data_IF_019988292452
#
_entry.id   IF_019988292452
#
_cell.length_a   1.000
_cell.length_b   1.000
_cell.length_c   1.000
_cell.angle_alpha   90.00
_cell.angle_beta   90.00
_cell.angle_gamma   90.00
#
_symmetry.space_group_name_H-M   'P 1'
#
loop_
_entity.id
_entity.type
_entity.pdbx_description
1 polymer ?
#
# COMPACT_ATOMS: atom_id res chain seq x y z
N UNK A 1 34.90 -29.00 9.17
CA UNK A 1 34.66 -29.45 7.78
C UNK A 1 34.84 -28.56 6.69
N UNK A 2 36.14 -28.06 5.88
CA UNK A 2 36.32 -27.02 5.17
C UNK A 2 35.46 -27.40 4.02
N UNK A 3 34.36 -26.46 3.09
CA UNK A 3 33.53 -27.02 2.33
C UNK A 3 34.90 -26.80 0.85
N UNK A 4 34.64 -28.13 0.15
CA UNK A 4 35.72 -27.64 -1.12
C UNK A 4 35.95 -26.18 -1.90
N UNK A 5 36.80 -25.62 -2.46
CA UNK A 5 36.67 -24.07 -3.06
C UNK A 5 36.58 -24.59 -4.40
N UNK A 6 35.16 -24.24 -4.53
CA UNK A 6 34.06 -24.29 -5.88
C UNK A 6 34.79 -23.22 -7.10
N UNK A 7 35.94 -23.77 -7.79
CA UNK A 7 36.49 -22.76 -8.84
C UNK A 7 35.27 -21.61 -9.76
N UNK A 8 35.64 -20.29 -9.87
CA UNK A 8 35.32 -19.23 -10.28
C UNK A 8 34.83 -19.20 -11.72
N UNK A 9 35.37 -20.41 -12.27
CA UNK A 9 35.46 -20.70 -13.73
C UNK A 9 35.08 -22.02 -13.90
N UNK A 10 34.00 -22.31 -14.84
CA UNK A 10 33.93 -23.20 -15.47
C UNK A 10 34.46 -22.95 -16.85
N UNK A 11 34.82 -23.89 -17.51
CA UNK A 11 35.39 -24.11 -18.99
C UNK A 11 34.93 -25.24 -19.17
N UNK A 12 33.70 -24.99 -20.27
CA UNK A 12 33.39 -25.90 -21.12
C UNK A 12 34.53 -26.32 -22.52
N UNK A 13 35.17 -27.42 -22.30
CA UNK A 13 35.91 -28.17 -23.04
C UNK A 13 35.42 -29.00 -24.26
N UNK A 14 34.25 -28.27 -25.29
CA UNK A 14 33.84 -29.70 -26.36
C UNK A 14 35.19 -30.35 -27.30
N UNK A 15 35.38 -31.62 -27.30
CA UNK A 15 36.66 -32.30 -28.01
C UNK A 15 36.37 -32.22 -29.46
N UNK A 16 35.34 -31.87 -29.79
CA UNK A 16 35.27 -31.18 -31.42
C UNK A 16 36.01 -29.64 -31.24
N UNK A 17 35.46 -28.83 -30.65
CA UNK A 17 35.56 -27.21 -31.03
C UNK A 17 37.05 -26.87 -31.08
N UNK A 18 37.34 -26.15 -31.94
CA UNK A 18 38.90 -25.49 -32.08
C UNK A 18 38.71 -24.40 -31.33
N UNK A 19 38.01 -24.19 -30.71
CA UNK A 19 38.27 -22.75 -29.54
C UNK A 19 37.36 -23.29 -28.18
N UNK A 20 37.84 -22.52 -26.61
CA UNK A 20 37.97 -22.68 -25.85
C UNK A 20 37.35 -21.92 -24.93
N UNK A 21 35.90 -22.33 -24.41
CA UNK A 21 35.02 -21.06 -23.68
C UNK A 21 35.24 -20.62 -22.20
N UNK A 22 35.68 -19.94 -21.74
CA UNK A 22 35.17 -19.70 -20.26
C UNK A 22 34.38 -19.13 -20.05
N UNK A 23 33.54 -19.34 -18.77
CA UNK A 23 32.68 -18.54 -18.46
C UNK A 23 32.84 -18.65 -17.03
N UNK A 24 32.63 -17.21 -16.37
CA UNK A 24 33.39 -16.72 -15.71
C UNK A 24 31.93 -16.43 -14.65
N UNK A 25 31.82 -17.02 -13.18
CA UNK A 25 30.35 -17.03 -12.32
C UNK A 25 30.75 -15.62 -10.92
N UNK A 26 30.52 -14.87 -10.90
CA UNK A 26 30.29 -14.33 -9.53
C UNK A 26 29.77 -14.87 -8.35
N UNK A 27 30.75 -15.08 -7.29
CA UNK A 27 30.84 -15.89 -6.28
C UNK A 27 30.47 -14.80 -4.92
N UNK A 28 29.88 -14.74 -4.21
CA UNK A 28 29.98 -13.73 -2.85
C UNK A 28 31.03 -14.38 -1.72
N UNK A 29 32.21 -14.80 -2.31
CA UNK A 29 33.59 -15.24 -1.71
C UNK A 29 34.38 -15.39 -2.35
N UNK A 30 35.18 -13.71 -2.36
CA UNK A 30 36.36 -13.49 -3.38
C UNK A 30 37.50 -14.47 -3.03
N UNK A 31 38.87 -14.23 -3.90
CA UNK A 31 39.83 -15.20 -3.70
C UNK A 31 40.47 -15.23 -2.22
N UNK A 32 40.33 -13.76 -1.73
CA UNK A 32 41.11 -13.00 -0.74
C UNK A 32 40.44 -14.03 0.27
N UNK A 33 39.86 -14.51 0.05
CA UNK A 33 38.84 -15.14 1.69
C UNK A 33 37.94 -14.12 2.45
N UNK A 34 37.43 -12.96 2.28
CA UNK A 34 36.68 -12.03 2.28
C UNK A 34 35.02 -12.60 2.01
N UNK A 35 33.85 -12.12 2.98
CA UNK A 35 32.77 -12.53 2.07
C UNK A 35 31.94 -11.14 1.96
N UNK A 36 31.53 -10.95 0.83
CA UNK A 36 31.14 -9.73 0.61
C UNK A 36 29.79 -9.48 1.51
N UNK A 37 28.85 -10.69 1.54
CA UNK A 37 27.82 -10.62 2.07
C UNK A 37 27.74 -10.24 3.43
N UNK A 38 28.98 -10.97 4.51
CA UNK A 38 29.33 -10.66 5.35
C UNK A 38 30.04 -9.18 6.18
N UNK A 39 30.91 -8.78 4.69
CA UNK A 39 31.06 -7.51 4.90
C UNK A 39 30.17 -6.27 4.98
N UNK A 40 28.90 -6.83 4.07
CA UNK A 40 27.56 -6.22 4.39
C UNK A 40 26.68 -5.96 5.30
N UNK A 41 26.93 -7.46 5.66
CA UNK A 41 25.83 -6.92 7.26
C UNK A 41 27.22 -6.51 8.30
N UNK A 42 28.03 -6.44 8.35
CA UNK A 42 28.95 -5.32 9.51
C UNK A 42 29.20 -3.98 9.00
N UNK A 43 28.70 -3.85 7.87
CA UNK A 43 28.89 -2.36 7.27
C UNK A 43 27.29 -1.49 7.67
N UNK A 44 26.57 -2.74 7.84
CA UNK A 44 24.92 -2.40 7.82
C UNK A 44 24.38 -3.08 8.46
N UNK A 45 25.03 -2.87 10.53
CA UNK A 45 24.40 -3.77 11.10
C UNK A 45 22.61 -3.52 11.44
N UNK A 46 21.58 -5.01 10.65
CA UNK A 46 20.82 -4.58 11.69
C UNK A 46 20.39 -3.78 12.91
N UNK A 47 19.85 -2.79 13.06
CA UNK A 47 19.25 -2.21 14.30
C UNK A 47 18.93 -3.02 15.29
N UNK A 48 19.61 -3.55 16.46
CA UNK A 48 19.48 -4.26 17.30
C UNK A 48 18.45 -3.60 18.60
N UNK A 49 17.11 -3.30 17.75
CA UNK A 49 16.31 -3.30 19.05
C UNK A 49 15.48 -4.52 19.20
N UNK A 50 16.13 -5.19 19.94
CA UNK A 50 14.92 -6.10 20.86
C UNK A 50 14.81 -5.45 22.06
N UNK A 51 13.67 -4.54 21.50
CA UNK A 51 12.59 -4.48 23.04
C UNK A 51 11.37 -5.69 22.65
N UNK A 52 11.23 -5.87 23.73
CA UNK A 52 9.84 -7.03 23.55
C UNK A 52 8.99 -6.20 23.08
N UNK A 53 7.73 -6.93 22.41
CA UNK A 53 6.70 -6.28 21.88
C UNK A 53 5.84 -5.76 23.08
N UNK A 54 6.21 -4.31 23.61
CA UNK A 54 5.23 -3.76 24.91
C UNK A 54 4.32 -2.59 24.04
N UNK A 55 3.26 -2.84 24.34
CA UNK A 55 2.07 -2.19 23.60
C UNK A 55 2.00 -1.62 22.67
N UNK A 56 1.47 -1.85 21.54
CA UNK A 56 0.62 -1.57 19.88
C UNK A 56 -0.42 -0.99 21.15
N UNK A 57 -0.17 0.69 21.90
CA UNK A 57 -1.53 1.39 22.00
C UNK A 57 -1.05 2.74 21.58
N UNK A 58 -0.69 2.78 20.25
CA UNK A 58 -0.19 4.15 19.91
C UNK A 58 -0.99 4.54 18.21
N UNK A 59 -1.21 3.66 17.89
CA UNK A 59 -2.01 3.44 16.13
C UNK A 59 -3.03 3.00 16.84
N UNK A 60 -4.24 4.44 16.52
CA UNK A 60 -5.59 4.56 16.46
C UNK A 60 -5.92 5.66 15.88
N UNK A 61 -5.73 6.72 16.61
CA UNK A 61 -5.97 7.96 16.84
C UNK A 61 -5.41 9.12 15.33
N UNK A 62 -3.83 8.42 15.14
CA UNK A 62 -3.23 8.95 13.79
C UNK A 62 -3.53 8.05 12.36
N UNK A 63 -3.82 7.13 12.98
CA UNK A 63 -4.49 6.33 11.60
C UNK A 63 -5.75 6.46 11.14
N UNK A 64 -6.75 7.14 12.07
CA UNK A 64 -8.08 7.29 11.86
C UNK A 64 -7.79 8.56 11.37
N UNK A 65 -7.06 9.93 12.06
CA UNK A 65 -7.07 10.78 10.61
C UNK A 65 -6.56 10.98 9.52
N UNK A 66 -5.84 9.91 9.55
CA UNK A 66 -4.83 9.64 7.97
C UNK A 66 -6.47 9.10 7.29
N UNK A 67 -6.71 8.12 7.58
CA UNK A 67 -8.39 7.57 7.23
C UNK A 67 -9.42 8.61 6.62
N UNK A 68 -9.24 9.81 7.28
CA UNK A 68 -10.34 10.63 7.43
C UNK A 68 -9.57 11.08 5.99
N UNK A 69 -8.72 11.95 6.00
CA UNK A 69 -8.29 12.87 5.10
C UNK A 69 -7.83 12.20 4.12
N UNK A 70 -7.64 10.77 3.51
CA UNK A 70 -7.94 10.05 2.56
C UNK A 70 -8.81 9.85 1.82
N UNK A 71 -9.97 9.72 2.47
CA UNK A 71 -11.64 9.67 2.21
C UNK A 71 -12.03 11.03 2.03
N UNK A 72 -12.18 12.58 2.54
CA UNK A 72 -12.10 13.20 2.13
C UNK A 72 -11.05 14.09 0.64
N UNK A 73 -10.00 13.58 0.82
CA UNK A 73 -9.71 13.61 -0.75
C UNK A 73 -9.87 13.12 -1.84
N UNK A 74 -10.55 11.80 -1.59
CA UNK A 74 -10.86 11.05 -2.57
C UNK A 74 -12.15 11.22 -3.05
N UNK A 75 -13.50 12.41 -2.33
CA UNK A 75 -14.28 12.92 -2.61
C UNK A 75 -14.33 14.45 -3.53
N UNK A 76 -12.87 15.09 -3.24
CA UNK A 76 -12.06 15.92 -3.51
C UNK A 76 -11.76 15.91 -5.26
N UNK A 77 -11.24 14.70 -5.71
CA UNK A 77 -10.73 14.21 -7.02
C UNK A 77 -11.89 13.71 -7.26
N UNK A 78 -12.72 13.20 -6.83
CA UNK A 78 -14.81 12.66 -7.45
C UNK A 78 -15.12 13.96 -8.11
N UNK A 79 -15.33 15.08 -7.08
CA UNK A 79 -15.50 16.37 -7.95
C UNK A 79 -14.76 17.30 -9.10
N UNK A 80 -13.86 17.01 -9.23
CA UNK A 80 -12.82 17.51 -10.30
C UNK A 80 -12.43 16.36 -11.01
N UNK A 81 -12.89 15.50 -10.93
CA UNK A 81 -13.40 14.67 -12.25
C UNK A 81 -14.73 14.50 -12.61
N UNK A 82 -15.79 14.66 -11.66
CA UNK A 82 -16.81 15.23 -12.34
C UNK A 82 -18.20 13.93 -12.69
N UNK A 83 -16.64 12.63 -11.46
CA UNK A 83 -17.31 11.24 -11.38
C UNK A 83 -17.42 10.68 -10.25
N UNK A 84 -18.49 10.07 -9.66
CA UNK A 84 -19.69 10.07 -10.35
C UNK A 84 -20.56 11.31 -10.31
N UNK A 85 -21.73 11.85 -11.48
CA UNK A 85 -22.71 12.70 -11.25
C UNK A 85 -23.06 13.01 -10.28
N UNK A 86 -23.19 12.22 -9.56
CA UNK A 86 -24.34 12.24 -8.43
C UNK A 86 -23.10 12.80 -7.01
N UNK A 87 -21.62 12.72 -6.99
CA UNK A 87 -21.03 13.84 -6.24
C UNK A 87 -21.36 15.21 -6.49
N UNK A 88 -21.04 15.30 -7.25
CA UNK A 88 -21.70 17.33 -7.59
C UNK A 88 -22.84 17.71 -7.53
N UNK A 89 -24.05 16.70 -7.85
CA UNK A 89 -25.25 16.89 -7.51
C UNK A 89 -25.99 17.17 -5.97
N UNK A 90 -24.88 16.04 -5.08
CA UNK A 90 -25.19 16.09 -3.87
C UNK A 90 -24.62 17.48 -2.55
N UNK A 91 -23.44 17.91 -3.18
CA UNK A 91 -22.73 18.72 -2.77
C UNK A 91 -23.43 20.27 -3.29
N UNK A 92 -24.29 20.50 -4.59
CA UNK A 92 -24.75 21.62 -5.16
C UNK A 92 -26.24 21.34 -3.93
N UNK A 93 -26.95 20.47 -3.78
CA UNK A 93 -28.03 19.93 -2.74
C UNK A 93 -28.12 20.27 -1.54
N UNK A 94 -26.89 19.80 -1.14
CA UNK A 94 -26.27 20.32 0.91
C UNK A 94 -26.42 21.52 0.57
N UNK A 95 -25.95 22.12 -0.29
CA UNK A 95 -24.82 23.72 -0.48
C UNK A 95 -26.48 24.65 -0.44
N UNK A 96 -27.22 24.17 -1.08
CA UNK A 96 -28.65 24.73 -1.66
C UNK A 96 -29.83 25.14 -0.35
N UNK A 97 -29.14 24.00 0.81
CA UNK A 97 -30.03 23.56 1.59
C UNK A 97 -29.70 24.47 2.99
N UNK A 98 -28.68 25.00 2.97
CA UNK A 98 -27.92 25.75 3.87
C UNK A 98 -26.57 25.51 4.41
N UNK A 99 -26.11 23.74 3.86
CA UNK A 99 -25.09 23.33 5.03
C UNK A 99 -24.09 23.91 4.37
N UNK A 100 -22.56 23.99 4.87
CA UNK A 100 -21.20 24.25 4.45
C UNK A 100 -20.64 23.15 3.54
N UNK A 101 -19.72 23.97 2.87
CA UNK A 101 -19.12 23.26 2.06
C UNK A 101 -18.43 22.12 2.72
N UNK A 102 -17.63 22.33 3.19
CA UNK A 102 -16.39 21.26 4.50
C UNK A 102 -17.68 20.27 5.32
N UNK A 103 -18.82 20.53 5.82
CA UNK A 103 -19.50 20.05 6.32
C UNK A 103 -20.30 18.60 5.20
N UNK A 104 -20.79 19.37 4.29
CA UNK A 104 -20.75 18.44 2.97
C UNK A 104 -20.16 17.41 2.68
N UNK A 105 -18.82 17.85 2.57
CA UNK A 105 -17.44 16.82 2.19
C UNK A 105 -17.35 15.82 3.10
N UNK A 106 -17.37 16.07 4.60
CA UNK A 106 -17.41 14.85 5.65
C UNK A 106 -18.53 14.27 5.44
N UNK A 107 -19.74 14.67 5.40
CA UNK A 107 -21.35 14.01 5.20
C UNK A 107 -20.58 12.87 3.75
N UNK A 108 -20.58 13.48 2.90
CA UNK A 108 -20.09 12.32 1.78
C UNK A 108 -18.56 11.80 2.01
N UNK A 109 -17.32 11.81 2.51
CA UNK A 109 -16.92 10.62 3.16
C UNK A 109 -17.47 9.82 3.98
N UNK A 110 -17.89 10.23 4.78
CA UNK A 110 -18.61 9.35 5.59
C UNK A 110 -19.37 7.83 5.15
N UNK A 111 -20.06 8.41 3.42
CA UNK A 111 -20.84 7.57 3.12
C UNK A 111 -19.98 6.94 2.13
N UNK A 112 -18.65 7.47 1.66
CA UNK A 112 -17.44 6.72 0.84
C UNK A 112 -17.19 5.67 1.84
N UNK A 113 -16.78 6.06 3.48
CA UNK A 113 -16.39 5.31 4.58
C UNK A 113 -17.46 3.93 4.76
N UNK A 114 -18.54 4.01 4.31
CA UNK A 114 -19.32 2.96 4.76
C UNK A 114 -19.49 2.01 3.57
N UNK A 115 -19.43 2.75 2.69
CA UNK A 115 -19.25 1.49 1.02
C UNK A 115 -17.78 0.84 1.23
N UNK A 116 -16.23 1.34 1.64
CA UNK A 116 -15.41 0.49 1.88
C UNK A 116 -15.53 0.24 2.73
N UNK A 117 -16.00 0.03 3.87
CA UNK A 117 -16.33 -1.12 4.93
C UNK A 117 -17.47 -2.37 4.37
N UNK A 118 -18.28 -1.77 3.78
CA UNK A 118 -19.14 -3.00 3.47
C UNK A 118 -18.22 -3.89 2.49
N UNK A 119 -17.17 -3.10 1.63
CA UNK A 119 -16.61 -3.68 0.76
C UNK A 119 -15.42 -4.63 1.50
N UNK A 120 -14.83 -4.40 2.16
CA UNK A 120 -13.96 -4.95 2.99
C UNK A 120 -14.56 -6.08 3.68
N UNK A 121 -15.67 -5.65 4.85
CA UNK A 121 -16.15 -6.96 5.38
C UNK A 121 -16.73 -7.75 4.47
N UNK A 122 -17.30 -7.86 3.53
CA UNK A 122 -18.38 -8.79 2.40
C UNK A 122 -17.17 -9.30 1.29
N UNK A 123 -15.91 -9.07 1.61
CA UNK A 123 -14.94 -9.93 0.80
C UNK A 123 -15.54 -9.61 -1.14
N UNK A 124 -15.94 -7.87 -1.04
CA UNK A 124 -16.49 -7.37 -2.83
C UNK A 124 -16.22 -6.81 -2.86
N UNK A 125 -16.47 -6.40 -4.50
CA UNK A 125 -15.74 -5.29 -4.97
C UNK A 125 -16.64 -4.07 -4.27
N UNK A 126 -15.99 -2.68 -4.62
CA UNK A 126 -16.72 -1.69 -4.83
C UNK A 126 -18.27 -1.56 -5.69
N UNK A 127 -19.22 -0.89 -4.55
CA UNK A 127 -20.53 -0.79 -5.50
C UNK A 127 -20.63 0.51 -5.70
N UNK A 128 -20.29 1.09 -7.14
CA UNK A 128 -20.71 2.53 -7.54
C UNK A 128 -22.55 2.49 -7.15
N UNK A 129 -23.49 1.99 -7.89
CA UNK A 129 -24.41 1.99 -7.73
C UNK A 129 -25.36 2.26 -6.24
N UNK A 130 -24.82 1.45 -5.19
CA UNK A 130 -25.26 1.38 -4.04
C UNK A 130 -24.46 3.02 -3.21
N UNK A 131 -22.91 3.47 -3.68
CA UNK A 131 -22.68 4.48 -3.12
C UNK A 131 -23.43 6.00 -3.52
N UNK A 132 -23.58 5.54 -4.64
CA UNK A 132 -24.57 6.42 -5.45
C UNK A 132 -25.53 7.11 -4.92
N UNK A 133 -26.54 5.94 -4.44
CA UNK A 133 -27.90 5.81 -3.86
C UNK A 133 -27.73 6.61 -2.13
N UNK A 134 -26.71 6.15 -1.43
CA UNK A 134 -26.44 6.88 -0.46
C UNK A 134 -26.31 8.33 -0.60
N UNK A 135 -25.47 9.12 -1.42
CA UNK A 135 -24.81 9.87 -1.26
C UNK A 135 -26.15 11.05 -1.77
N UNK A 136 -27.30 10.37 -2.71
CA UNK A 136 -28.54 10.80 -3.02
C UNK A 136 -29.23 11.08 -1.80
N UNK A 137 -29.13 10.41 -0.31
CA UNK A 137 -29.67 10.34 0.23
C UNK A 137 -29.32 11.40 1.59
N UNK A 138 -27.91 11.82 1.42
CA UNK A 138 -27.62 12.89 2.44
C UNK A 138 -28.69 13.92 2.55
N UNK A 139 -28.66 14.51 3.59
CA UNK A 139 -28.08 14.59 5.06
C UNK A 139 -28.19 13.17 6.01
N UNK A 140 -29.05 12.65 5.41
CA UNK A 140 -29.69 11.34 5.66
C UNK A 140 -28.31 10.11 6.05
N UNK A 141 -27.52 10.32 7.34
CA UNK A 141 -26.34 9.54 7.10
C UNK A 141 -26.78 7.88 7.16
N UNK A 142 -25.71 7.02 6.37
CA UNK A 142 -26.36 5.42 6.65
C UNK A 142 -25.81 4.94 8.19
N UNK A 143 -26.50 4.24 8.26
CA UNK A 143 -26.27 3.48 10.07
C UNK A 143 -25.17 2.98 9.96
N UNK A 144 -24.54 3.44 10.69
CA UNK A 144 -22.79 2.39 11.97
C UNK A 144 -23.55 1.53 11.62
N UNK A 145 -23.17 0.22 10.76
CA UNK A 145 -23.77 -1.54 10.95
C UNK A 145 -21.87 -1.62 12.16
N UNK A 146 -22.27 -1.76 13.26
CA UNK A 146 -21.47 -2.47 14.38
C UNK A 146 -21.21 -3.81 14.07
#
# INVERSE_FOLDING_TARGET
>A
MTAPDRPRYRVDADRQAAQRRVRYVETNRPDDGSCTLCQLDEENPAPLDRNPMTNDTHTSDEDEAFAEEALLQAIENQLESGEPAATQATLNKLTLVGYERDECLQMMALVLAHEIRAMLRDDRPFDGAAYETMLRKLPELPEASE
#
